data_IF_408484386493
#
_entry.id   IF_408484386493
#
_cell.length_a   1.000
_cell.length_b   1.000
_cell.length_c   1.000
_cell.angle_alpha   90.00
_cell.angle_beta   90.00
_cell.angle_gamma   90.00
#
_symmetry.space_group_name_H-M   'P 1'
#
loop_
_entity.id
_entity.type
_entity.pdbx_description
1 polymer ?
#
# COMPACT_ATOMS: atom_id res chain seq x y z
N UNK A 1 12.93 -19.02 -24.18
CA UNK A 1 11.71 -19.79 -24.31
C UNK A 1 10.54 -19.24 -24.54
N UNK A 2 9.36 -19.97 -25.25
CA UNK A 2 8.06 -19.20 -25.59
C UNK A 2 7.71 -19.22 -24.24
N UNK A 3 6.53 -17.96 -23.91
CA UNK A 3 5.95 -18.31 -22.42
C UNK A 3 5.09 -19.27 -22.55
N UNK A 4 4.72 -20.00 -21.54
CA UNK A 4 3.78 -20.55 -21.14
C UNK A 4 2.08 -19.99 -21.78
N UNK A 5 1.47 -20.92 -22.16
CA UNK A 5 0.10 -20.45 -22.66
C UNK A 5 -0.83 -19.85 -21.79
N UNK A 6 -1.40 -18.82 -21.66
CA UNK A 6 -2.11 -17.86 -20.44
C UNK A 6 -3.02 -18.87 -20.03
N UNK A 7 -3.20 -19.33 -18.46
CA UNK A 7 -4.27 -19.86 -17.98
C UNK A 7 -5.56 -19.44 -18.04
N UNK A 8 -6.56 -19.64 -18.04
CA UNK A 8 -7.81 -18.95 -17.90
C UNK A 8 -8.57 -19.57 -16.33
N UNK A 9 -8.02 -18.75 -15.35
CA UNK A 9 -8.37 -18.93 -13.89
C UNK A 9 -10.08 -19.32 -13.61
N UNK A 10 -10.92 -18.78 -14.70
CA UNK A 10 -12.21 -17.96 -14.37
C UNK A 10 -12.56 -17.01 -13.05
N UNK A 11 -12.80 -17.40 -11.76
CA UNK A 11 -13.16 -16.85 -10.29
C UNK A 11 -12.02 -17.22 -9.84
N UNK A 12 -11.35 -15.98 -8.85
CA UNK A 12 -10.37 -15.97 -7.88
C UNK A 12 -10.71 -15.87 -6.82
N UNK A 13 -11.11 -16.32 -5.55
CA UNK A 13 -11.04 -15.83 -4.17
C UNK A 13 -10.28 -16.93 -3.15
N UNK A 14 -9.56 -15.61 -3.12
CA UNK A 14 -7.98 -15.24 -2.01
C UNK A 14 -7.79 -14.39 -1.03
N UNK A 15 -7.62 -14.59 0.01
CA UNK A 15 -7.29 -13.45 0.88
C UNK A 15 -6.20 -12.68 0.25
N UNK A 16 -4.92 -13.24 -0.46
CA UNK A 16 -4.28 -12.03 -0.91
C UNK A 16 -3.54 -12.85 -2.51
N UNK A 17 -2.97 -12.09 -3.08
CA UNK A 17 -3.04 -12.31 -4.84
C UNK A 17 -1.63 -11.76 -4.98
N UNK A 18 -0.36 -12.24 -5.29
CA UNK A 18 0.91 -11.36 -5.79
C UNK A 18 1.03 -11.65 -7.41
N UNK A 19 1.17 -10.53 -7.82
CA UNK A 19 2.27 -10.65 -9.42
C UNK A 19 3.60 -10.08 -8.88
N UNK A 20 4.78 -10.83 -9.54
CA UNK A 20 5.87 -10.99 -9.46
C UNK A 20 6.53 -11.31 -11.29
N UNK A 21 7.49 -10.29 -11.00
CA UNK A 21 8.85 -11.04 -11.78
C UNK A 21 8.98 -12.39 -12.02
N UNK A 22 9.59 -13.12 -13.07
CA UNK A 22 10.33 -14.12 -13.25
C UNK A 22 11.55 -14.64 -11.98
N UNK A 23 12.09 -13.49 -11.26
CA UNK A 23 13.41 -13.35 -10.41
C UNK A 23 12.43 -13.39 -9.00
N UNK A 24 10.94 -13.20 -8.53
CA UNK A 24 9.94 -12.98 -7.90
C UNK A 24 10.02 -11.54 -7.15
N UNK A 25 10.33 -10.87 -7.85
CA UNK A 25 9.94 -9.23 -7.55
C UNK A 25 8.76 -9.18 -7.36
N UNK A 26 8.03 -8.68 -6.74
CA UNK A 26 6.79 -8.15 -6.45
C UNK A 26 6.28 -7.09 -7.40
N UNK A 27 5.48 -6.69 -8.11
CA UNK A 27 4.62 -5.97 -8.47
C UNK A 27 3.54 -5.14 -8.32
N UNK A 28 2.28 -6.22 -8.09
CA UNK A 28 1.21 -5.71 -7.42
C UNK A 28 0.72 -7.19 -6.13
N UNK A 29 0.23 -6.11 -4.84
CA UNK A 29 -0.45 -7.11 -3.97
C UNK A 29 -1.65 -6.79 -4.19
N UNK A 30 -2.98 -7.40 -4.33
CA UNK A 30 -4.08 -7.35 -3.79
C UNK A 30 -4.47 -8.14 -2.74
N UNK A 31 -5.15 -7.54 -1.53
CA UNK A 31 -5.40 -8.39 -0.35
C UNK A 31 -6.26 -7.49 0.51
N UNK A 32 -6.62 -8.79 1.69
CA UNK A 32 -7.72 -8.10 2.84
C UNK A 32 -6.40 -7.25 3.72
N UNK A 33 -7.58 -7.04 4.31
CA UNK A 33 -6.58 -6.18 5.84
C UNK A 33 -6.10 -7.22 6.63
N UNK A 34 -5.89 -8.09 6.61
CA UNK A 34 -5.29 -9.08 7.69
C UNK A 34 -3.95 -9.93 6.83
N UNK A 35 -3.83 -9.88 5.64
CA UNK A 35 -3.05 -10.30 4.90
C UNK A 35 -2.06 -8.85 4.05
N UNK A 36 -2.26 -8.01 4.18
CA UNK A 36 -1.55 -6.76 3.78
C UNK A 36 -0.42 -6.42 3.31
N UNK A 37 0.45 -6.33 2.67
CA UNK A 37 1.76 -5.92 2.80
C UNK A 37 2.46 -5.35 3.33
N UNK A 38 3.13 -5.07 4.31
CA UNK A 38 3.37 -3.65 4.97
C UNK A 38 4.46 -2.63 4.38
N UNK A 39 5.11 -2.85 3.37
CA UNK A 39 5.33 -1.97 2.65
C UNK A 39 7.07 -2.47 2.45
N UNK A 40 7.93 -2.15 0.47
CA UNK A 40 9.37 -2.12 1.34
C UNK A 40 9.76 -0.68 1.10
N UNK A 41 10.63 -0.16 1.66
CA UNK A 41 11.51 1.31 1.24
C UNK A 41 13.15 0.84 1.14
N UNK A 42 14.03 1.22 0.22
CA UNK A 42 15.13 0.89 -0.22
C UNK A 42 15.27 -1.13 0.42
N UNK A 43 14.56 -1.68 -0.25
CA UNK A 43 14.80 -3.40 0.10
C UNK A 43 14.61 -3.91 1.61
N UNK A 44 13.92 -2.50 2.60
CA UNK A 44 13.54 -3.12 3.82
C UNK A 44 12.22 -2.89 4.20
N UNK A 45 11.65 -4.44 4.82
CA UNK A 45 10.42 -4.46 4.84
C UNK A 45 10.39 -3.70 6.39
N UNK A 46 8.76 -2.68 6.08
CA UNK A 46 8.49 -1.81 7.07
C UNK A 46 7.60 -2.54 8.31
N UNK A 47 7.63 -1.93 9.75
CA UNK A 47 7.16 -2.38 10.54
C UNK A 47 6.11 -1.81 11.38
N UNK A 48 4.67 -1.76 10.54
CA UNK A 48 3.55 -1.22 10.83
C UNK A 48 2.15 -1.62 10.64
N UNK A 49 1.31 -1.32 11.52
CA UNK A 49 0.44 -1.96 11.36
C UNK A 49 -0.28 -1.00 10.01
N UNK A 50 -1.38 -1.97 9.35
CA UNK A 50 -2.28 -1.52 8.09
C UNK A 50 -3.91 -2.08 7.87
N UNK A 51 -4.41 -1.51 8.70
CA UNK A 51 -5.88 -1.99 9.11
C UNK A 51 -6.97 -1.69 7.65
N UNK A 52 -6.07 -1.98 6.56
CA UNK A 52 -7.04 -1.68 5.23
C UNK A 52 -6.76 -2.72 4.46
N UNK A 53 -7.75 -3.34 3.45
CA UNK A 53 -7.55 -3.95 2.44
C UNK A 53 -7.27 -2.90 1.32
N UNK A 54 -7.01 -3.46 0.10
CA UNK A 54 -6.98 -3.23 -1.02
C UNK A 54 -5.46 -3.61 -1.80
N UNK A 55 -4.98 -2.76 -2.45
CA UNK A 55 -3.88 -3.05 -3.58
C UNK A 55 -2.73 -1.80 -3.73
N UNK A 56 -1.47 -2.70 -3.66
CA UNK A 56 0.07 -1.97 -3.35
C UNK A 56 0.55 -2.34 -4.79
N UNK A 57 1.25 -1.15 -5.64
CA UNK A 57 1.99 -1.45 -6.53
C UNK A 57 3.52 -1.10 -6.25
N UNK A 58 4.48 -1.97 -6.74
CA UNK A 58 5.86 -1.73 -6.78
C UNK A 58 6.85 -1.93 -7.67
N UNK A 59 8.01 -0.57 -7.47
CA UNK A 59 8.68 -0.74 -8.29
C UNK A 59 10.04 -1.48 -8.96
N UNK A 60 10.73 -0.87 -9.94
CA UNK A 60 11.54 -1.99 -10.47
C UNK A 60 12.97 -2.52 -9.38
N UNK A 61 12.99 -2.31 -8.27
CA UNK A 61 13.91 -2.52 -7.30
C UNK A 61 12.86 -3.18 -6.20
N UNK A 62 11.56 -3.28 -6.28
CA UNK A 62 10.68 -4.41 -5.44
C UNK A 62 10.14 -3.36 -3.65
N UNK A 63 10.60 -2.23 -4.21
CA UNK A 63 10.22 -1.14 -3.23
C UNK A 63 8.68 -0.61 -3.61
N UNK A 64 7.76 -0.29 -2.68
CA UNK A 64 6.12 0.12 -2.23
C UNK A 64 6.63 1.54 -3.16
N UNK A 65 5.73 1.51 -4.15
CA UNK A 65 5.20 2.84 -5.32
C UNK A 65 4.75 3.58 -4.97
N UNK A 66 3.56 2.92 -4.18
CA UNK A 66 1.88 3.35 -3.64
C UNK A 66 0.84 2.51 -3.90
N UNK A 67 -0.62 2.66 -3.61
CA UNK A 67 -1.61 1.71 -3.59
C UNK A 67 -2.57 2.65 -2.93
N UNK A 68 -3.61 1.72 -3.49
CA UNK A 68 -4.98 1.72 -3.30
C UNK A 68 -5.58 1.01 -2.04
N UNK A 69 -6.17 2.04 -1.10
CA UNK A 69 -6.38 1.23 0.56
C UNK A 69 -7.79 1.32 0.51
N UNK A 70 -8.52 0.85 1.50
CA UNK A 70 -9.75 0.68 1.42
C UNK A 70 -10.16 0.28 2.46
N UNK A 71 -10.83 0.50 3.94
CA UNK A 71 -11.60 0.23 4.71
C UNK A 71 -12.95 1.32 4.94
N UNK A 72 -14.08 -0.29 5.84
CA UNK A 72 -15.59 0.60 6.45
C UNK A 72 -16.22 0.10 7.19
N UNK A 73 -16.45 0.62 8.41
CA UNK A 73 -17.13 -0.11 9.47
C UNK A 73 -18.42 0.63 9.90
N UNK A 74 -19.22 -0.29 10.14
CA UNK A 74 -20.75 0.47 10.68
C UNK A 74 -20.80 -0.12 12.06
N UNK A 75 -21.27 0.26 12.80
CA UNK A 75 -21.76 0.02 14.42
C UNK A 75 -22.17 0.97 14.83
N UNK A 76 -23.38 0.69 16.22
CA UNK A 76 -24.68 1.15 16.90
C UNK A 76 -23.23 2.53 17.14
N UNK A 77 -24.05 3.58 16.89
CA UNK A 77 -23.39 4.94 17.02
C UNK A 77 -21.60 5.15 16.49
N UNK A 78 -21.16 4.44 15.74
CA UNK A 78 -20.24 4.92 15.28
C UNK A 78 -20.25 4.09 13.83
N UNK A 79 -19.49 5.12 12.57
CA UNK A 79 -19.73 5.15 11.25
C UNK A 79 -18.39 5.48 10.69
N UNK A 80 -17.47 4.92 10.21
CA UNK A 80 -16.00 4.89 9.77
C UNK A 80 -16.03 4.76 8.39
N UNK A 81 -15.30 5.74 7.69
CA UNK A 81 -14.75 4.85 6.21
C UNK A 81 -13.93 5.50 5.87
N UNK A 82 -12.55 4.99 5.31
CA UNK A 82 -11.34 5.68 4.76
C UNK A 82 -11.41 4.96 3.31
N UNK A 83 -10.71 5.74 1.90
CA UNK A 83 -10.42 5.08 1.12
C UNK A 83 -9.37 5.72 0.37
N UNK A 84 -8.36 5.48 -0.06
CA UNK A 84 -6.90 6.52 -0.64
C UNK A 84 -6.21 5.71 -1.92
N UNK A 85 -6.25 6.07 -2.54
CA UNK A 85 -4.90 6.22 -3.89
C UNK A 85 -4.30 6.84 -3.89
N UNK A 86 -2.67 6.35 -3.64
CA UNK A 86 -2.03 7.23 -3.71
C UNK A 86 -0.22 6.71 -4.65
N UNK A 87 -0.01 7.79 -5.09
CA UNK A 87 1.20 7.20 -5.41
C UNK A 87 2.71 8.00 -4.98
N UNK A 88 3.49 7.09 -4.37
CA UNK A 88 4.90 7.69 -3.83
C UNK A 88 6.12 7.96 -4.91
N UNK A 89 6.61 9.08 -4.38
CA UNK A 89 7.89 10.07 -5.00
C UNK A 89 8.87 8.28 -5.32
N UNK A 90 9.87 8.48 -6.11
CA UNK A 90 10.94 7.52 -5.86
C UNK A 90 11.78 7.74 -4.80
N UNK A 91 11.54 6.37 -3.74
CA UNK A 91 12.41 6.09 -2.74
C UNK A 91 12.12 6.88 -1.49
N UNK A 92 11.19 8.12 -1.48
CA UNK A 92 9.95 8.29 -0.40
C UNK A 92 8.64 8.06 -0.54
N UNK A 93 8.20 8.90 0.15
CA UNK A 93 6.36 8.67 0.51
C UNK A 93 5.79 9.77 -0.62
N UNK A 94 4.62 9.22 -0.30
CA UNK A 94 3.38 9.68 -0.96
C UNK A 94 4.17 11.11 -1.68
N UNK A 95 3.51 11.66 -2.97
CA UNK A 95 4.01 12.58 -4.00
C UNK A 95 2.50 13.16 -4.35
N UNK A 96 1.40 12.15 -4.66
CA UNK A 96 0.22 12.71 -5.28
C UNK A 96 -1.04 12.00 -4.93
N UNK A 97 -1.90 12.31 -4.20
CA UNK A 97 -3.07 11.04 -3.76
C UNK A 97 -4.31 11.56 -3.66
N UNK A 98 -5.46 10.92 -3.87
CA UNK A 98 -6.81 10.99 -4.24
C UNK A 98 -7.58 10.27 -2.81
N UNK A 99 -8.07 10.50 -1.97
CA UNK A 99 -8.69 10.29 -0.90
C UNK A 99 -10.31 11.30 -0.89
N UNK A 100 -10.73 9.75 0.49
CA UNK A 100 -11.99 10.07 0.91
C UNK A 100 -12.04 9.83 2.72
N UNK A 101 -12.14 10.41 3.51
CA UNK A 101 -12.40 9.57 4.81
C UNK A 101 -13.81 10.26 5.35
N UNK A 102 -14.33 9.21 6.04
CA UNK A 102 -15.84 9.95 6.99
C UNK A 102 -15.40 9.10 8.65
N UNK A 103 -15.80 9.94 9.19
CA UNK A 103 -16.43 9.79 10.92
C UNK A 103 -17.39 10.54 11.54
N UNK A 104 -18.30 9.47 11.46
CA UNK A 104 -19.66 9.41 11.90
C UNK A 104 -20.63 11.20 11.01
N UNK A 105 -20.55 10.43 9.78
CA UNK A 105 -20.96 11.58 9.21
C UNK A 105 -20.58 12.82 8.74
N UNK A 106 -19.14 13.06 9.64
CA UNK A 106 -18.62 14.18 8.64
C UNK A 106 -17.71 13.80 7.42
N UNK A 107 -17.47 13.83 6.77
CA UNK A 107 -16.97 13.88 5.24
C UNK A 107 -15.77 14.13 4.56
N UNK A 108 -15.07 14.01 4.21
CA UNK A 108 -14.19 14.62 3.50
C UNK A 108 -13.63 13.92 2.18
N UNK A 109 -13.49 14.37 1.18
CA UNK A 109 -12.69 13.99 0.03
C UNK A 109 -12.17 15.03 -0.96
N UNK A 110 -11.06 14.57 -1.40
CA UNK A 110 -10.21 15.75 -2.53
C UNK A 110 -8.69 14.88 -2.55
N UNK A 111 -8.54 16.00 -3.61
CA UNK A 111 -6.75 15.66 -4.39
C UNK A 111 -5.97 16.37 -3.47
N UNK A 112 -4.78 15.41 -3.32
CA UNK A 112 -3.44 16.22 -2.56
C UNK A 112 -2.24 16.10 -3.19
N UNK A 113 -1.59 17.03 -3.53
CA UNK A 113 -0.23 17.33 -3.60
C UNK A 113 1.19 17.50 -2.71
N UNK A 114 2.51 16.73 -2.68
CA UNK A 114 2.85 16.75 -1.33
C UNK A 114 4.27 17.28 -2.34
N UNK A 115 5.08 18.06 -1.86
CA UNK A 115 6.41 18.10 -2.18
C UNK A 115 7.08 17.67 -1.17
N UNK A 116 8.43 17.30 -1.48
CA UNK A 116 9.47 16.19 -0.98
C UNK A 116 10.63 16.26 -0.90
N UNK A 117 10.96 16.37 0.16
CA UNK A 117 12.79 16.68 -0.27
C UNK A 117 13.27 15.21 -0.69
N UNK A 118 14.58 15.75 -1.37
CA UNK A 118 15.68 14.38 -2.12
C UNK A 118 16.04 13.40 -1.24
N UNK A 119 15.90 13.57 0.15
CA UNK A 119 16.61 13.13 1.24
C UNK A 119 16.44 11.86 1.64
N UNK A 120 17.35 10.23 1.01
CA UNK A 120 16.52 8.93 0.98
C UNK A 120 15.45 8.48 2.67
N UNK A 121 14.14 8.54 2.35
CA UNK A 121 13.63 7.90 3.33
C UNK A 121 14.15 6.48 4.11
N UNK A 122 14.77 5.74 3.11
CA UNK A 122 15.09 4.59 4.07
C UNK A 122 16.03 4.66 4.98
N UNK A 123 17.25 6.18 4.96
CA UNK A 123 18.12 6.56 6.15
C UNK A 123 16.73 6.76 7.20
N UNK A 124 15.81 7.01 7.02
CA UNK A 124 15.19 7.92 8.58
C UNK A 124 14.06 6.34 8.69
N UNK A 125 13.87 5.42 7.94
CA UNK A 125 13.28 4.61 8.61
C UNK A 125 14.13 3.52 9.38
N UNK A 126 15.37 3.27 9.15
CA UNK A 126 16.40 2.85 10.45
C UNK A 126 16.37 3.53 11.45
N UNK A 127 16.09 4.54 11.50
CA UNK A 127 15.66 5.69 12.94
C UNK A 127 14.52 5.23 13.57
N UNK A 128 13.35 5.58 12.55
CA UNK A 128 12.05 5.01 13.54
C UNK A 128 12.03 3.66 13.76
N UNK A 129 12.51 2.31 13.02
CA UNK A 129 12.50 0.80 13.78
C UNK A 129 13.02 0.63 15.09
N UNK A 130 14.58 1.67 15.36
CA UNK A 130 15.30 1.54 16.31
C UNK A 130 14.52 2.36 17.40
N UNK A 131 13.53 3.19 17.41
CA UNK A 131 13.24 4.19 18.04
C UNK A 131 11.42 3.43 18.74
N UNK A 132 11.13 2.49 17.87
CA UNK A 132 9.96 1.97 18.11
C UNK A 132 10.41 0.12 18.66
N UNK A 133 11.56 -0.16 18.81
CA UNK A 133 11.88 -1.05 19.38
C UNK A 133 12.84 -0.81 21.05
N UNK A 134 12.05 0.04 21.70
CA UNK A 134 12.81 0.62 22.96
C UNK A 134 11.05 0.46 23.43
#
# INVERSE_FOLDING_TARGET
MQPASPRNLGEITAERINIVDADGTLRLVISNKDRMHPGVIGGKVLQRPRPHAGLLFFNDQGDEAGGMTLTGRESPGRRDADAGLMFDQLGQDQTIGLEYTERNGQRSAGFKVWDRPDAPLADLVDELNRARAI
#
